data_IF_988567966333
#
_entry.id   IF_988567966333
#
_cell.length_a   1.000
_cell.length_b   1.000
_cell.length_c   1.000
_cell.angle_alpha   90.00
_cell.angle_beta   90.00
_cell.angle_gamma   90.00
#
_symmetry.space_group_name_H-M   'P 1'
#
loop_
_entity.id
_entity.type
_entity.pdbx_description
1 polymer ?
#
# COMPACT_ATOMS: atom_id res chain seq x y z
N UNK A 1 -61.14 73.80 -15.64
CA UNK A 1 -61.90 72.29 -16.11
C UNK A 1 -60.87 71.89 -17.58
N UNK A 2 -59.60 71.58 -17.07
CA UNK A 2 -58.98 71.18 -17.66
C UNK A 2 -57.81 70.01 -17.33
N UNK A 3 -57.49 69.07 -17.45
CA UNK A 3 -56.85 67.74 -17.08
C UNK A 3 -55.38 67.89 -17.41
N UNK A 4 -54.42 68.00 -17.19
CA UNK A 4 -52.75 67.56 -17.04
C UNK A 4 -52.05 66.28 -16.47
N UNK A 5 -52.00 65.24 -17.27
CA UNK A 5 -51.30 64.50 -16.31
C UNK A 5 -49.81 64.60 -16.26
N UNK A 6 -49.20 64.46 -15.55
CA UNK A 6 -48.11 64.44 -15.27
C UNK A 6 -47.37 62.94 -14.84
N UNK A 7 -46.71 62.08 -15.92
CA UNK A 7 -46.36 60.84 -15.63
C UNK A 7 -44.62 61.12 -14.74
N UNK A 8 -44.68 60.72 -13.28
CA UNK A 8 -43.43 60.52 -12.45
C UNK A 8 -42.28 59.51 -13.18
N UNK A 9 -41.31 59.87 -13.26
CA UNK A 9 -40.25 58.45 -14.12
C UNK A 9 -39.58 58.54 -12.90
N UNK A 10 -39.40 56.88 -12.00
CA UNK A 10 -38.52 56.53 -11.22
C UNK A 10 -37.56 55.92 -11.84
N UNK A 11 -36.28 56.22 -11.98
CA UNK A 11 -35.10 55.43 -12.10
C UNK A 11 -35.10 54.44 -10.95
N UNK A 12 -35.35 53.32 -11.01
CA UNK A 12 -34.96 52.40 -10.24
C UNK A 12 -33.43 51.79 -10.68
N UNK A 13 -32.14 52.04 -9.93
CA UNK A 13 -30.82 51.31 -10.61
C UNK A 13 -31.61 49.75 -9.44
N UNK A 14 -31.19 49.09 -10.56
CA UNK A 14 -31.28 47.70 -9.90
C UNK A 14 -29.24 47.30 -10.23
N UNK A 15 -28.49 47.60 -8.48
CA UNK A 15 -27.63 47.03 -8.26
C UNK A 15 -27.27 45.76 -8.93
N UNK A 16 -26.77 45.03 -9.88
CA UNK A 16 -26.36 44.13 -10.37
C UNK A 16 -25.36 43.37 -9.28
N UNK A 17 -25.66 42.65 -8.12
CA UNK A 17 -24.55 41.85 -7.77
C UNK A 17 -23.88 40.97 -8.51
N UNK A 18 -22.49 40.76 -8.79
CA UNK A 18 -22.27 39.70 -10.04
C UNK A 18 -21.83 38.64 -8.38
N UNK A 19 -22.86 37.53 -8.96
CA UNK A 19 -22.44 36.17 -8.12
C UNK A 19 -21.31 36.01 -9.09
N UNK A 20 -20.27 35.61 -7.92
CA UNK A 20 -19.25 35.52 -7.84
C UNK A 20 -19.09 33.65 -8.09
N UNK A 21 -19.17 33.25 -9.31
CA UNK A 21 -18.89 31.90 -9.70
C UNK A 21 -18.44 30.98 -8.77
N UNK A 22 -18.58 30.32 -7.70
CA UNK A 22 -17.87 29.46 -6.89
C UNK A 22 -17.69 28.19 -7.55
N UNK A 23 -16.51 28.37 -7.72
CA UNK A 23 -15.31 26.97 -8.39
C UNK A 23 -16.37 25.72 -8.10
N UNK A 24 -17.23 25.02 -8.78
CA UNK A 24 -18.08 24.00 -8.74
C UNK A 24 -17.42 22.96 -8.88
N UNK A 25 -17.61 22.21 -8.21
CA UNK A 25 -16.63 20.23 -8.47
C UNK A 25 -18.15 18.98 -8.41
N UNK A 26 -17.79 18.57 -9.44
CA UNK A 26 -17.22 18.10 -10.58
C UNK A 26 -16.93 18.97 -11.87
N UNK A 27 -16.09 19.80 -12.22
CA UNK A 27 -15.78 20.28 -13.09
C UNK A 27 -16.17 19.47 -14.81
N UNK A 28 -16.77 19.61 -15.47
CA UNK A 28 -17.08 19.28 -16.70
C UNK A 28 -16.34 20.04 -18.55
N UNK A 29 -15.38 19.35 -18.67
CA UNK A 29 -14.86 19.82 -20.16
C UNK A 29 -15.03 19.34 -21.47
N UNK A 30 -15.86 20.01 -22.37
CA UNK A 30 -16.23 18.84 -23.48
C UNK A 30 -14.58 18.99 -24.38
N UNK A 31 -14.53 17.69 -24.79
CA UNK A 31 -12.86 17.21 -25.55
C UNK A 31 -13.94 17.00 -26.90
N UNK A 32 -13.53 18.33 -27.85
CA UNK A 32 -14.53 17.60 -29.06
C UNK A 32 -16.02 17.48 -28.95
N UNK A 33 -16.66 16.45 -29.16
CA UNK A 33 -17.91 16.51 -29.74
C UNK A 33 -18.58 15.04 -29.37
N UNK A 34 -17.61 14.34 -28.83
CA UNK A 34 -17.66 13.07 -28.38
C UNK A 34 -17.39 12.41 -26.75
N UNK A 35 -16.46 13.63 -26.40
CA UNK A 35 -16.11 13.25 -25.32
C UNK A 35 -16.32 14.60 -24.27
N UNK A 36 -16.52 13.74 -22.68
CA UNK A 36 -16.96 14.72 -21.19
C UNK A 36 -15.88 14.16 -20.44
N UNK A 37 -14.99 15.05 -20.32
CA UNK A 37 -13.75 15.12 -19.12
C UNK A 37 -14.25 15.60 -18.06
N UNK A 38 -14.47 14.75 -16.83
CA UNK A 38 -14.71 15.32 -15.89
C UNK A 38 -13.74 15.09 -14.44
N UNK A 39 -13.32 17.06 -14.30
CA UNK A 39 -12.50 16.43 -13.00
C UNK A 39 -13.32 16.67 -11.81
N UNK A 40 -12.18 16.35 -10.86
CA UNK A 40 -13.27 16.03 -9.89
C UNK A 40 -12.44 17.10 -8.69
N UNK A 41 -12.87 17.29 -7.65
CA UNK A 41 -12.19 17.90 -6.46
C UNK A 41 -10.94 17.42 -6.15
N UNK A 42 -10.03 18.46 -6.38
CA UNK A 42 -8.46 18.36 -5.98
C UNK A 42 -8.00 17.81 -4.54
N UNK A 43 -7.04 16.59 -4.55
CA UNK A 43 -6.21 16.92 -3.07
C UNK A 43 -5.34 17.78 -3.15
N UNK A 44 -5.06 18.72 -2.67
CA UNK A 44 -3.48 19.84 -2.67
C UNK A 44 -2.82 18.41 -1.97
N UNK A 45 -1.41 18.75 -2.23
CA UNK A 45 -0.33 18.01 -1.02
C UNK A 45 0.86 19.05 -0.52
N UNK A 46 1.13 20.18 -1.31
CA UNK A 46 2.01 20.93 -0.72
C UNK A 46 1.80 22.62 -1.29
N UNK A 47 2.13 23.55 -0.12
CA UNK A 47 2.04 24.84 -1.20
C UNK A 47 3.38 25.58 -0.38
N UNK A 48 4.38 25.94 -1.57
CA UNK A 48 5.82 26.41 -1.35
C UNK A 48 6.22 27.22 -2.36
N UNK A 49 6.66 28.71 -1.70
CA UNK A 49 7.31 29.46 -2.42
C UNK A 49 6.00 29.88 -3.88
N UNK A 50 5.00 29.74 -3.58
CA UNK A 50 3.66 30.16 -4.22
C UNK A 50 3.49 28.92 -5.70
N UNK A 51 4.15 28.17 -5.18
CA UNK A 51 3.78 26.26 -5.93
C UNK A 51 2.97 25.88 -5.54
N UNK A 52 1.87 25.64 -6.08
CA UNK A 52 0.84 24.51 -5.48
C UNK A 52 0.81 23.26 -6.22
N UNK A 53 1.19 22.30 -5.24
CA UNK A 53 1.23 20.64 -6.11
C UNK A 53 -0.53 20.15 -5.14
N UNK A 54 -0.56 18.96 -6.23
CA UNK A 54 -1.74 18.30 -5.61
C UNK A 54 -2.23 17.08 -6.60
N UNK A 55 -3.07 16.72 -6.81
CA UNK A 55 -3.74 15.46 -7.82
C UNK A 55 -5.11 16.05 -7.51
N UNK A 56 -5.71 15.24 -9.10
CA UNK A 56 -7.51 15.24 -8.59
C UNK A 56 -7.34 13.69 -9.20
N UNK A 57 -8.30 12.98 -8.99
CA UNK A 57 -9.50 12.30 -9.98
C UNK A 57 -10.01 12.89 -11.41
N UNK A 58 -9.71 12.03 -12.03
CA UNK A 58 -10.84 12.47 -13.23
C UNK A 58 -11.33 11.40 -13.97
N UNK A 59 -12.58 11.98 -14.61
CA UNK A 59 -13.21 10.51 -16.01
C UNK A 59 -13.28 11.30 -16.74
N UNK A 60 -12.93 10.13 -18.16
CA UNK A 60 -13.77 10.58 -19.38
C UNK A 60 -14.54 9.63 -19.82
N UNK A 61 -15.58 10.30 -20.15
CA UNK A 61 -17.04 9.82 -20.42
C UNK A 61 -16.88 9.63 -22.07
N UNK A 62 -17.22 8.86 -22.82
CA UNK A 62 -17.56 8.64 -24.35
C UNK A 62 -19.00 9.05 -24.67
N UNK A 63 -19.18 8.77 -26.04
CA UNK A 63 -20.43 9.24 -26.55
C UNK A 63 -21.48 7.87 -26.79
N UNK A 64 -20.92 6.42 -25.78
CA UNK A 64 -22.03 5.41 -25.54
C UNK A 64 -21.83 5.23 -23.96
N UNK A 65 -21.73 6.30 -23.43
CA UNK A 65 -21.83 6.61 -21.95
C UNK A 65 -20.53 5.50 -20.84
N UNK A 66 -19.54 5.17 -21.55
CA UNK A 66 -18.73 4.39 -20.94
C UNK A 66 -17.82 5.28 -20.53
N UNK A 67 -17.75 5.19 -19.03
CA UNK A 67 -16.79 6.14 -18.43
C UNK A 67 -15.57 5.39 -17.62
N UNK A 68 -14.18 6.12 -18.17
CA UNK A 68 -12.95 5.86 -17.98
C UNK A 68 -12.43 6.56 -16.66
N UNK A 69 -12.07 6.02 -15.40
CA UNK A 69 -11.29 6.87 -14.35
C UNK A 69 -9.72 6.89 -14.00
N UNK A 70 -9.44 7.88 -14.11
CA UNK A 70 -8.11 8.40 -13.87
C UNK A 70 -7.53 9.24 -13.19
N UNK A 71 -6.23 9.15 -12.84
CA UNK A 71 -5.47 10.27 -11.72
C UNK A 71 -4.44 11.23 -12.72
N UNK A 72 -5.30 12.66 -12.47
CA UNK A 72 -3.90 13.69 -12.46
C UNK A 72 -2.82 13.94 -11.56
N UNK A 73 -1.70 14.56 -11.54
CA UNK A 73 -0.85 15.12 -10.57
C UNK A 73 -0.37 16.73 -11.24
N UNK A 74 -0.80 17.79 -10.99
CA UNK A 74 -0.53 19.26 -11.14
C UNK A 74 0.15 19.67 -10.24
N UNK A 75 0.71 20.93 -10.94
CA UNK A 75 1.74 22.01 -10.38
C UNK A 75 0.78 22.90 -10.54
N UNK A 76 0.26 24.07 -9.85
CA UNK A 76 0.23 25.44 -10.43
C UNK A 76 1.09 26.61 -9.54
N UNK A 77 1.13 27.36 -10.04
CA UNK A 77 1.56 28.81 -9.56
C UNK A 77 0.59 29.85 -8.82
N UNK A 78 0.83 30.21 -7.59
CA UNK A 78 -0.79 31.17 -7.21
C UNK A 78 0.11 32.67 -7.20
N UNK A 79 -0.92 33.34 -7.48
CA UNK A 79 -0.53 35.42 -7.10
C UNK A 79 -1.39 35.26 -5.64
N UNK A 80 -0.45 35.63 -5.02
CA UNK A 80 -1.13 35.35 -3.48
C UNK A 80 -1.42 37.26 -3.04
N UNK A 81 -2.58 37.68 -2.66
CA UNK A 81 -3.28 38.51 -1.99
C UNK A 81 -3.45 37.88 -0.54
N UNK A 82 -2.48 38.93 -0.08
CA UNK A 82 -2.87 38.47 1.99
C UNK A 82 -3.88 39.54 2.79
N UNK A 83 -4.33 40.56 1.89
CA UNK A 83 -5.47 41.83 2.13
C UNK A 83 -6.72 41.37 1.61
N UNK A 84 -7.22 40.48 0.57
CA UNK A 84 -7.75 40.05 0.47
C UNK A 84 -7.94 38.65 1.27
N UNK A 85 -6.88 37.91 1.12
CA UNK A 85 -6.94 36.71 1.47
C UNK A 85 -7.44 35.47 0.29
N UNK A 86 -6.73 36.29 -0.46
CA UNK A 86 -7.41 35.64 -1.73
C UNK A 86 -5.91 35.36 -2.61
N UNK A 87 -5.98 33.58 -3.29
CA UNK A 87 -4.79 33.38 -4.02
C UNK A 87 -5.74 33.06 -5.79
N UNK A 88 -4.95 33.37 -7.02
CA UNK A 88 -5.30 33.26 -7.81
C UNK A 88 -4.15 32.47 -8.83
N UNK A 89 -4.92 31.67 -9.97
CA UNK A 89 -3.99 31.20 -10.55
C UNK A 89 -3.36 31.29 -11.54
N UNK A 90 -1.70 31.30 -11.87
CA UNK A 90 -1.35 32.09 -13.05
C UNK A 90 -0.56 31.32 -13.54
N UNK A 91 -0.29 30.03 -13.37
CA UNK A 91 0.03 28.98 -14.45
C UNK A 91 -0.52 27.86 -14.25
N UNK A 92 -0.79 26.35 -14.58
CA UNK A 92 -0.99 25.02 -14.52
C UNK A 92 -0.55 24.42 -15.30
N UNK A 93 0.56 23.54 -14.72
CA UNK A 93 0.79 22.22 -15.68
C UNK A 93 0.55 20.79 -15.25
N UNK A 94 0.52 19.88 -15.69
CA UNK A 94 0.30 18.53 -15.46
C UNK A 94 1.19 17.61 -15.62
N UNK A 95 2.22 17.27 -14.63
CA UNK A 95 3.71 16.16 -14.77
C UNK A 95 2.95 15.13 -15.27
N UNK A 96 1.88 14.61 -14.85
CA UNK A 96 1.98 13.12 -15.07
C UNK A 96 -0.17 13.13 -15.09
N UNK A 97 -0.42 12.74 -16.26
CA UNK A 97 -1.92 11.79 -16.08
C UNK A 97 -2.03 10.58 -16.59
N UNK A 98 -2.18 9.41 -15.53
CA UNK A 98 -2.49 7.87 -15.35
C UNK A 98 -3.91 7.13 -15.70
N UNK A 99 -3.75 6.20 -16.38
CA UNK A 99 -5.14 5.62 -15.92
C UNK A 99 -5.26 3.71 -15.65
N UNK A 100 -5.76 2.99 -15.37
CA UNK A 100 -5.81 1.78 -15.08
C UNK A 100 -5.15 1.12 -16.56
N UNK A 101 -5.78 1.04 -16.92
CA UNK A 101 -5.88 0.48 -18.70
C UNK A 101 -5.48 1.06 -19.61
N UNK A 102 -4.96 1.84 -20.04
CA UNK A 102 -4.40 3.11 -20.78
C UNK A 102 -3.24 3.74 -20.80
N UNK A 103 -2.18 2.86 -21.79
CA UNK A 103 -0.90 3.49 -21.92
C UNK A 103 -0.62 4.35 -23.26
N UNK A 104 -2.12 4.81 -23.90
CA UNK A 104 -1.40 5.22 -24.83
C UNK A 104 -0.98 7.16 -24.91
N UNK A 105 0.26 7.35 -24.86
CA UNK A 105 0.99 8.47 -24.67
C UNK A 105 0.17 9.73 -25.72
N UNK A 106 -0.44 8.91 -27.00
CA UNK A 106 -0.83 10.55 -27.63
C UNK A 106 -2.01 10.92 -26.78
N UNK A 107 -2.88 10.43 -26.66
CA UNK A 107 -4.14 10.34 -26.63
C UNK A 107 -3.95 10.93 -24.73
N UNK A 108 -3.10 10.46 -24.09
CA UNK A 108 -3.06 11.27 -22.95
C UNK A 108 -2.13 12.75 -22.95
N UNK A 109 -1.63 12.89 -23.95
CA UNK A 109 -0.75 14.37 -24.25
C UNK A 109 -1.95 15.70 -24.69
N UNK A 110 -2.74 14.92 -25.71
CA UNK A 110 -3.94 15.49 -26.37
C UNK A 110 -4.81 16.18 -24.87
N UNK A 111 -4.98 15.14 -24.11
CA UNK A 111 -5.92 15.22 -22.79
C UNK A 111 -5.47 16.13 -21.64
N UNK A 112 -4.01 16.30 -21.43
CA UNK A 112 -3.41 17.35 -20.52
C UNK A 112 -3.30 18.15 -21.25
N UNK A 113 -3.14 18.69 -22.81
CA UNK A 113 -3.62 19.80 -23.39
C UNK A 113 -4.95 20.47 -23.25
N UNK A 114 -5.63 19.49 -23.52
CA UNK A 114 -7.33 20.21 -23.48
C UNK A 114 -7.48 20.83 -21.99
N UNK A 115 -7.32 20.51 -20.68
CA UNK A 115 -7.05 20.49 -19.50
C UNK A 115 -6.70 21.64 -18.71
N UNK A 116 -5.25 21.56 -19.70
CA UNK A 116 -4.04 22.85 -19.31
C UNK A 116 -4.92 24.08 -19.78
N UNK A 117 -5.38 24.31 -21.07
CA UNK A 117 -5.80 25.00 -22.20
C UNK A 117 -7.33 25.59 -21.17
N UNK A 118 -8.78 24.36 -20.89
CA UNK A 118 -9.42 25.25 -19.75
C UNK A 118 -9.09 25.58 -18.39
N UNK A 119 -8.23 25.18 -18.41
CA UNK A 119 -7.48 25.53 -16.36
C UNK A 119 -7.08 26.84 -16.59
N UNK A 120 -6.36 27.41 -17.98
CA UNK A 120 -5.66 28.97 -18.37
C UNK A 120 -6.62 29.76 -18.63
N UNK A 121 -7.81 29.14 -19.31
CA UNK A 121 -8.85 30.35 -19.48
C UNK A 121 -9.60 30.55 -18.72
N UNK A 122 -9.69 30.55 -17.36
CA UNK A 122 -10.36 30.88 -16.45
C UNK A 122 -9.97 31.47 -15.81
N UNK A 123 -10.63 32.39 -14.76
CA UNK A 123 -10.19 32.89 -13.48
C UNK A 123 -10.21 32.24 -12.15
N UNK A 124 -9.23 31.20 -12.10
CA UNK A 124 -9.33 30.43 -10.43
C UNK A 124 -8.95 31.60 -9.58
N UNK A 125 -9.92 31.91 -8.99
CA UNK A 125 -9.73 32.71 -7.09
C UNK A 125 -10.09 31.52 -6.61
N UNK A 126 -9.40 31.02 -5.32
CA UNK A 126 -9.46 30.78 -4.18
C UNK A 126 -9.35 31.57 -2.90
N UNK A 127 -9.64 31.08 -1.86
CA UNK A 127 -9.04 31.73 -0.63
C UNK A 127 -8.42 30.34 -0.41
N UNK A 128 -7.50 31.57 0.64
CA UNK A 128 -6.29 31.09 1.08
C UNK A 128 -6.36 29.93 2.26
N UNK A 129 -7.54 30.49 3.38
CA UNK A 129 -8.14 30.10 4.33
C UNK A 129 -8.32 28.67 4.01
N UNK A 130 -8.84 28.17 2.52
CA UNK A 130 -9.32 26.98 1.82
C UNK A 130 -7.84 26.05 2.05
N UNK A 131 -7.09 26.92 1.01
CA UNK A 131 -6.08 25.95 0.64
C UNK A 131 -5.29 25.01 2.09
N UNK A 132 -5.36 26.50 3.06
CA UNK A 132 -4.29 26.20 4.39
C UNK A 132 -4.91 24.60 5.38
N UNK A 133 -6.81 25.09 5.14
CA UNK A 133 -6.85 23.70 5.95
C UNK A 133 -7.21 22.74 5.02
N UNK A 134 -7.39 22.43 3.61
CA UNK A 134 -7.10 21.64 2.97
C UNK A 134 -5.40 20.73 3.49
N UNK A 135 -4.09 21.43 3.25
CA UNK A 135 -3.44 21.37 3.74
C UNK A 135 -3.06 20.47 5.15
N UNK A 136 -3.58 21.45 6.47
CA UNK A 136 -3.81 21.07 7.30
C UNK A 136 -4.30 19.26 7.53
N UNK A 137 -4.92 19.16 6.96
CA UNK A 137 -5.36 17.99 7.06
C UNK A 137 -4.08 16.90 7.03
N UNK A 138 -3.58 17.32 6.17
CA UNK A 138 -2.65 16.62 5.22
C UNK A 138 -1.21 16.23 6.38
N UNK A 139 -1.05 17.41 6.92
CA UNK A 139 -0.15 17.97 8.12
C UNK A 139 -0.63 16.96 9.59
N UNK A 140 -1.76 17.05 9.99
CA UNK A 140 -2.42 15.54 10.84
C UNK A 140 -1.68 14.52 10.48
N UNK A 141 -2.31 13.82 9.08
CA UNK A 141 -2.19 12.86 8.78
C UNK A 141 -0.73 12.27 8.71
N UNK A 142 0.26 13.08 8.21
CA UNK A 142 1.61 12.85 8.58
C UNK A 142 2.30 12.78 9.69
N UNK A 143 1.81 13.77 10.92
CA UNK A 143 2.13 13.75 11.96
C UNK A 143 1.71 12.49 12.98
N UNK A 144 0.48 11.82 12.11
CA UNK A 144 -0.07 10.53 12.43
C UNK A 144 1.18 9.15 11.53
N UNK A 145 1.37 9.60 10.59
CA UNK A 145 2.05 8.37 10.28
C UNK A 145 3.69 8.82 11.00
N UNK A 146 4.25 9.54 11.53
CA UNK A 146 5.65 10.18 11.62
C UNK A 146 5.68 9.23 13.79
N UNK A 147 4.43 9.12 14.17
CA UNK A 147 4.07 8.39 15.16
C UNK A 147 3.91 7.14 14.80
N UNK A 148 3.91 6.09 13.65
CA UNK A 148 3.67 4.96 13.63
C UNK A 148 5.24 4.33 13.78
N UNK A 149 5.36 3.17 14.55
CA UNK A 149 6.56 2.12 15.08
C UNK A 149 7.14 1.84 13.66
N UNK A 150 8.13 2.12 13.53
CA UNK A 150 9.24 1.44 12.15
C UNK A 150 10.01 0.62 12.76
N UNK A 151 9.70 -0.11 14.68
CA UNK A 151 11.02 -0.95 15.00
C UNK A 151 10.88 -2.17 14.01
N UNK A 152 11.90 -2.95 13.79
CA UNK A 152 11.58 -4.09 12.73
C UNK A 152 10.60 -5.35 13.70
N UNK A 153 9.86 -6.60 12.70
CA UNK A 153 9.61 -7.90 13.14
C UNK A 153 10.77 -8.25 13.43
N UNK A 154 10.75 -9.39 14.52
CA UNK A 154 11.95 -10.02 14.77
C UNK A 154 12.45 -10.83 13.88
N UNK A 155 13.74 -10.36 13.45
CA UNK A 155 14.01 -10.95 11.99
C UNK A 155 15.11 -12.17 12.46
N UNK A 156 14.53 -13.23 11.51
CA UNK A 156 15.51 -15.06 12.13
C UNK A 156 16.25 -14.93 10.68
N UNK A 157 17.01 -15.33 10.86
CA UNK A 157 17.96 -15.98 9.75
C UNK A 157 18.61 -16.72 9.40
N UNK A 158 18.54 -17.73 8.84
CA UNK A 158 19.16 -19.16 9.06
C UNK A 158 19.53 -19.68 7.45
N UNK A 159 20.54 -20.75 8.01
CA UNK A 159 21.51 -21.12 6.59
C UNK A 159 20.69 -22.44 5.80
N UNK A 160 19.86 -23.24 6.20
CA UNK A 160 19.00 -24.62 6.26
C UNK A 160 17.69 -24.17 6.52
N UNK A 161 16.96 -24.99 5.53
CA UNK A 161 15.41 -25.27 5.61
C UNK A 161 15.01 -25.52 7.31
N UNK A 162 14.32 -23.96 7.59
CA UNK A 162 13.37 -23.45 8.24
C UNK A 162 12.29 -23.15 7.92
N UNK A 163 10.57 -23.54 9.01
CA UNK A 163 9.86 -22.91 8.83
C UNK A 163 9.36 -22.18 10.46
N UNK A 164 8.82 -20.79 9.69
CA UNK A 164 8.16 -20.27 11.12
C UNK A 164 6.70 -20.58 11.12
N UNK A 165 6.74 -20.22 12.47
CA UNK A 165 4.86 -20.78 12.89
C UNK A 165 4.74 -19.17 13.71
N UNK A 166 3.64 -18.81 13.46
CA UNK A 166 3.25 -17.53 14.21
C UNK A 166 1.80 -17.93 14.21
N UNK A 167 1.85 -17.87 15.76
CA UNK A 167 0.38 -17.48 17.11
C UNK A 167 0.50 -16.26 17.02
N UNK A 168 -1.05 -15.94 16.77
CA UNK A 168 -1.70 -14.22 16.83
C UNK A 168 -1.81 -13.95 18.13
N UNK A 169 -0.58 -13.51 19.42
CA UNK A 169 -0.28 -12.93 20.48
C UNK A 169 -0.33 -13.96 21.45
N UNK A 170 -1.13 -14.53 22.82
CA UNK A 170 -0.50 -15.07 23.75
C UNK A 170 -1.37 -16.50 23.25
N UNK A 171 -1.03 -17.58 23.46
CA UNK A 171 -1.35 -19.16 23.06
C UNK A 171 -2.40 -19.52 23.71
N UNK A 172 -4.00 -19.50 22.87
CA UNK A 172 -5.07 -19.54 23.56
C UNK A 172 -5.42 -21.57 23.12
N UNK A 173 -5.00 -22.33 24.39
CA UNK A 173 -6.00 -23.27 24.45
C UNK A 173 -6.84 -24.12 24.43
N UNK A 174 -7.76 -24.50 23.56
CA UNK A 174 -8.94 -24.88 23.78
C UNK A 174 -9.31 -26.40 23.85
N UNK A 175 -9.78 -27.31 24.72
CA UNK A 175 -10.18 -28.75 24.92
C UNK A 175 -11.18 -29.00 24.16
N UNK A 176 -10.76 -29.87 23.76
CA UNK A 176 -11.65 -31.14 22.50
C UNK A 176 -12.26 -32.21 23.24
N UNK A 177 -13.79 -32.50 23.05
CA UNK A 177 -14.00 -33.13 23.72
C UNK A 177 -13.96 -34.46 23.67
N UNK A 178 -14.02 -35.15 24.75
CA UNK A 178 -14.05 -36.47 25.03
C UNK A 178 -12.26 -37.35 24.90
N UNK A 179 -11.63 -36.44 24.25
CA UNK A 179 -10.01 -36.83 24.63
C UNK A 179 -9.39 -35.65 24.89
N UNK A 180 -8.37 -36.19 25.67
CA UNK A 180 -7.21 -34.61 26.91
C UNK A 180 -6.08 -34.43 26.15
N UNK A 181 -6.89 -33.74 24.94
CA UNK A 181 -6.24 -33.11 23.77
C UNK A 181 -6.79 -31.46 24.28
N UNK A 182 -5.89 -30.62 24.31
CA UNK A 182 -5.45 -28.82 23.97
C UNK A 182 -5.60 -28.80 22.94
N UNK A 183 -6.35 -27.87 21.82
CA UNK A 183 -5.78 -26.98 20.65
C UNK A 183 -5.58 -25.75 20.58
N UNK A 184 -4.31 -25.42 20.39
CA UNK A 184 -3.99 -23.84 19.68
C UNK A 184 -4.91 -23.02 18.51
N UNK A 185 -6.20 -22.41 19.11
CA UNK A 185 -6.74 -21.67 18.32
C UNK A 185 -6.07 -20.78 17.58
N UNK A 186 -5.74 -19.66 18.19
CA UNK A 186 -5.12 -18.44 17.68
C UNK A 186 -3.86 -18.77 16.69
N UNK A 187 -3.95 -19.77 15.69
CA UNK A 187 -2.60 -20.29 14.55
C UNK A 187 -3.64 -20.85 13.41
N UNK A 188 -3.21 -20.74 12.39
CA UNK A 188 -3.89 -21.70 11.12
C UNK A 188 -3.38 -22.89 11.23
N UNK A 189 -1.80 -23.26 11.76
CA UNK A 189 -1.23 -24.59 11.80
C UNK A 189 -2.10 -25.25 12.93
N UNK A 190 -2.18 -26.90 12.72
CA UNK A 190 -2.65 -27.51 13.20
C UNK A 190 -1.41 -28.06 14.12
N UNK A 191 -1.37 -27.54 15.68
CA UNK A 191 -1.34 -27.53 16.59
C UNK A 191 -2.07 -28.13 18.35
N UNK A 192 -0.91 -29.35 18.70
CA UNK A 192 -2.24 -29.39 19.94
C UNK A 192 -1.60 -29.80 21.25
N UNK A 193 -1.89 -30.23 22.46
CA UNK A 193 -1.44 -30.08 23.06
C UNK A 193 -1.84 -31.36 24.12
N UNK A 194 -1.17 -32.55 24.46
CA UNK A 194 -1.59 -33.85 24.85
C UNK A 194 -0.47 -34.19 25.86
N UNK A 195 -1.01 -34.24 27.16
CA UNK A 195 -0.22 -33.93 28.52
C UNK A 195 0.50 -32.65 28.33
N UNK A 196 1.74 -33.27 28.40
CA UNK A 196 2.99 -32.26 28.71
C UNK A 196 3.52 -31.65 26.93
N UNK A 197 3.16 -32.62 26.55
CA UNK A 197 3.73 -32.27 24.82
C UNK A 197 2.91 -32.09 23.91
N UNK A 198 3.39 -30.85 23.43
CA UNK A 198 3.08 -30.20 21.90
C UNK A 198 3.02 -31.13 20.55
N UNK A 199 2.05 -31.34 19.81
CA UNK A 199 2.08 -31.73 18.43
C UNK A 199 1.59 -30.75 17.14
N UNK A 200 2.96 -30.95 16.57
CA UNK A 200 2.70 -30.04 15.07
C UNK A 200 2.42 -30.74 14.22
N UNK A 201 1.26 -30.79 13.07
CA UNK A 201 1.25 -31.41 11.75
C UNK A 201 2.19 -30.38 10.39
N UNK A 202 3.16 -31.05 9.93
CA UNK A 202 3.76 -30.04 8.89
C UNK A 202 3.45 -30.99 7.91
N UNK A 203 3.77 -30.58 5.98
CA UNK A 203 3.46 -31.26 5.76
C UNK A 203 3.69 -32.97 5.22
N UNK A 204 4.70 -33.26 5.48
CA UNK A 204 5.17 -34.58 5.28
C UNK A 204 5.79 -35.24 6.80
N UNK A 205 6.09 -34.39 7.46
CA UNK A 205 6.45 -34.80 9.03
C UNK A 205 5.58 -34.63 10.10
N UNK A 206 5.75 -34.76 11.24
CA UNK A 206 5.23 -34.28 12.71
C UNK A 206 6.64 -33.88 13.41
N UNK A 207 6.07 -32.86 14.17
CA UNK A 207 6.70 -32.43 15.40
C UNK A 207 6.32 -32.62 16.42
N UNK A 208 7.52 -32.58 17.22
CA UNK A 208 7.15 -32.73 18.92
C UNK A 208 7.94 -31.62 19.69
N UNK A 209 6.98 -30.74 20.94
CA UNK A 209 8.18 -29.89 21.70
C UNK A 209 7.72 -29.93 23.09
N UNK A 210 8.15 -29.61 24.41
CA UNK A 210 7.75 -29.73 25.72
C UNK A 210 7.37 -28.26 25.57
N UNK A 211 7.27 -27.30 25.00
CA UNK A 211 7.39 -25.82 25.25
C UNK A 211 7.23 -25.50 23.69
N UNK A 212 5.96 -24.51 23.65
CA UNK A 212 4.88 -24.58 22.65
C UNK A 212 5.92 -23.49 21.82
N UNK A 213 6.08 -22.35 22.27
CA UNK A 213 6.97 -21.12 22.10
C UNK A 213 8.78 -21.03 21.96
N UNK A 214 9.34 -22.03 20.70
CA UNK A 214 10.55 -22.54 20.93
C UNK A 214 10.97 -22.68 19.85
N UNK A 215 12.26 -22.61 19.65
CA UNK A 215 13.28 -23.30 18.58
C UNK A 215 13.29 -24.70 18.56
N UNK A 216 13.14 -25.26 19.49
CA UNK A 216 13.40 -27.11 20.13
C UNK A 216 12.56 -27.71 19.18
N UNK A 217 11.42 -27.84 18.33
CA UNK A 217 10.75 -28.26 18.03
C UNK A 217 11.52 -29.88 16.80
N UNK A 218 11.32 -31.06 17.36
CA UNK A 218 12.07 -32.27 16.89
C UNK A 218 10.81 -33.07 16.39
N UNK A 219 11.18 -33.37 15.16
CA UNK A 219 10.65 -34.59 14.61
C UNK A 219 10.36 -35.99 15.47
N UNK A 220 9.27 -36.01 14.85
CA UNK A 220 8.25 -37.57 16.00
C UNK A 220 7.63 -38.33 14.49
N UNK A 221 7.89 -39.61 15.09
CA UNK A 221 7.02 -40.46 14.08
C UNK A 221 5.95 -40.87 15.32
N UNK A 222 6.39 -40.93 16.88
CA UNK A 222 5.40 -41.02 17.99
C UNK A 222 4.14 -40.69 18.74
N UNK A 223 3.66 -39.95 16.93
CA UNK A 223 2.27 -39.70 17.22
C UNK A 223 1.24 -40.21 18.37
N UNK A 224 0.35 -40.06 19.24
CA UNK A 224 -1.23 -40.85 19.32
C UNK A 224 -2.22 -40.64 18.42
N UNK A 225 -2.50 -41.74 18.50
CA UNK A 225 -3.89 -42.18 17.52
C UNK A 225 -4.83 -41.12 17.44
N UNK A 226 -5.35 -40.86 18.92
CA UNK A 226 -6.23 -39.78 18.87
C UNK A 226 -5.79 -38.17 18.29
N UNK A 227 -4.50 -37.72 18.55
CA UNK A 227 -4.24 -36.97 17.97
C UNK A 227 -4.18 -37.00 16.40
N UNK A 228 -3.92 -38.00 15.85
CA UNK A 228 -3.24 -38.39 14.16
C UNK A 228 -4.66 -38.12 13.73
N UNK A 229 -6.03 -39.04 14.08
CA UNK A 229 -7.30 -39.15 13.72
C UNK A 229 -8.29 -37.38 13.97
N UNK A 230 -7.59 -36.28 14.84
CA UNK A 230 -8.03 -35.24 14.94
C UNK A 230 -7.28 -34.05 14.04
N UNK A 231 -6.33 -34.70 13.45
CA UNK A 231 -5.47 -33.88 12.32
C UNK A 231 -6.36 -34.28 10.85
N UNK A 232 -6.36 -35.86 10.97
CA UNK A 232 -6.96 -35.78 9.39
C UNK A 232 -8.42 -36.16 8.99
N UNK A 233 -8.88 -35.70 10.42
CA UNK A 233 -10.57 -34.68 10.64
C UNK A 233 -10.37 -33.41 10.34
N UNK A 234 -9.28 -32.69 10.63
CA UNK A 234 -9.36 -31.26 10.55
C UNK A 234 -9.13 -30.61 9.34
N UNK A 235 -7.77 -31.35 8.43
CA UNK A 235 -7.58 -30.82 7.46
C UNK A 235 -7.60 -32.34 6.38
N UNK A 236 -7.62 -31.89 5.22
CA UNK A 236 -7.70 -32.70 3.83
C UNK A 236 -6.72 -32.93 3.93
N UNK A 237 -6.21 -34.16 3.56
CA UNK A 237 -4.51 -34.77 3.44
C UNK A 237 -4.21 -34.52 1.98
N UNK A 238 -3.93 -33.49 1.02
CA UNK A 238 -2.99 -33.72 -0.37
C UNK A 238 -3.17 -34.90 -0.57
N UNK A 239 -3.96 -35.69 -1.46
CA UNK A 239 -3.86 -36.93 -2.35
C UNK A 239 -2.03 -36.82 -3.30
N UNK A 240 -1.86 -35.92 -3.18
CA UNK A 240 -0.10 -35.84 -3.55
C UNK A 240 1.03 -35.21 -2.97
N UNK A 241 1.90 -36.54 -2.92
CA UNK A 241 3.59 -36.32 -2.31
C UNK A 241 3.93 -35.83 -4.02
N UNK A 242 4.07 -34.64 -3.93
CA UNK A 242 5.00 -34.00 -4.51
C UNK A 242 6.70 -34.05 -3.75
N UNK A 243 7.60 -35.04 -4.74
CA UNK A 243 8.90 -34.65 -4.48
C UNK A 243 9.64 -33.97 -4.21
N UNK A 244 9.15 -33.15 -3.34
CA UNK A 244 10.08 -31.76 -2.93
C UNK A 244 11.04 -32.84 -1.54
N UNK A 245 12.07 -31.70 -1.63
CA UNK A 245 13.45 -31.55 -1.21
C UNK A 245 13.08 -32.39 0.05
N UNK A 246 14.18 -33.61 0.23
CA UNK A 246 14.20 -34.32 1.35
C UNK A 246 14.61 -34.01 2.78
N UNK A 247 14.61 -32.69 2.64
CA UNK A 247 15.64 -31.81 3.91
C UNK A 247 14.14 -31.58 5.22
N UNK A 248 13.94 -31.86 6.25
CA UNK A 248 13.42 -32.15 7.39
C UNK A 248 13.61 -30.07 8.17
N UNK A 249 12.81 -29.22 7.94
CA UNK A 249 12.94 -28.41 7.84
C UNK A 249 12.74 -28.21 9.92
N UNK A 250 13.72 -27.28 10.07
CA UNK A 250 13.64 -26.89 11.57
C UNK A 250 12.17 -25.75 11.78
N UNK A 251 11.76 -25.48 12.65
CA UNK A 251 10.61 -24.92 13.08
C UNK A 251 10.77 -23.98 14.36
N UNK A 252 10.77 -22.88 13.69
CA UNK A 252 10.40 -21.89 15.41
C UNK A 252 8.86 -21.48 15.25
N UNK A 253 8.90 -21.27 16.26
CA UNK A 253 7.56 -20.74 16.95
C UNK A 253 7.57 -20.09 17.43
N UNK A 254 6.56 -19.03 17.28
CA UNK A 254 6.75 -17.42 17.84
C UNK A 254 5.27 -16.58 17.84
N UNK A 255 4.99 -15.24 19.06
CA UNK A 255 3.56 -14.85 19.28
C UNK A 255 3.70 -14.13 19.00
N UNK A 256 4.66 -13.05 18.54
CA UNK A 256 4.99 -12.05 17.93
C UNK A 256 5.65 -11.57 16.82
N UNK A 257 5.63 -10.32 15.91
CA UNK A 257 5.27 -9.97 14.64
C UNK A 257 7.20 -10.12 14.17
N UNK A 258 7.14 -11.24 13.30
CA UNK A 258 8.37 -11.84 13.02
C UNK A 258 8.59 -12.35 11.90
N UNK A 259 10.27 -12.17 11.11
CA UNK A 259 10.12 -12.38 9.70
C UNK A 259 11.42 -14.07 9.72
N UNK A 260 11.28 -14.43 8.87
CA UNK A 260 11.67 -15.52 8.41
C UNK A 260 13.10 -15.19 7.24
N UNK A 261 14.22 -15.07 6.94
CA UNK A 261 14.59 -14.96 5.80
C UNK A 261 15.79 -16.52 5.94
N UNK A 262 15.50 -16.75 4.69
CA UNK A 262 16.60 -18.42 5.05
C UNK A 262 17.30 -18.18 3.31
N UNK A 263 18.67 -18.49 3.47
CA UNK A 263 19.49 -18.86 2.47
C UNK A 263 20.52 -20.49 2.31
N UNK A 264 20.13 -20.82 1.35
CA UNK A 264 20.97 -22.18 0.94
C UNK A 264 22.18 -22.52 1.29
N UNK A 265 22.71 -22.65 2.72
CA UNK A 265 23.78 -22.53 3.13
C UNK A 265 24.85 -21.08 2.98
N UNK A 266 25.86 -20.92 3.09
CA UNK A 266 26.82 -19.65 3.46
C UNK A 266 25.67 -18.24 1.57
N UNK A 267 25.82 -17.57 2.09
CA UNK A 267 25.39 -16.33 1.10
C UNK A 267 26.20 -16.34 0.21
N UNK A 268 25.55 -16.29 -0.76
CA UNK A 268 26.37 -16.61 -2.41
C UNK A 268 25.79 -15.48 -2.98
N UNK A 269 26.97 -14.22 -3.17
CA UNK A 269 27.35 -12.74 -3.43
C UNK A 269 27.29 -12.46 -4.81
N UNK A 270 26.73 -12.17 -5.61
CA UNK A 270 27.08 -11.65 -7.28
C UNK A 270 26.86 -10.02 -6.54
N UNK A 271 27.60 -9.51 -7.52
CA UNK A 271 27.79 -8.13 -8.20
C UNK A 271 26.85 -7.36 -8.60
N UNK A 272 26.22 -6.37 -7.99
CA UNK A 272 25.34 -5.15 -8.86
C UNK A 272 26.10 -4.55 -10.02
N UNK A 273 25.78 -4.67 -11.21
CA UNK A 273 26.65 -3.66 -12.20
C UNK A 273 26.48 -1.86 -11.56
N UNK A 274 27.73 -1.65 -11.98
CA UNK A 274 27.89 0.09 -11.67
C UNK A 274 28.16 0.31 -10.50
N UNK A 275 27.65 -0.57 -9.51
CA UNK A 275 27.55 -0.26 -7.97
C UNK A 275 28.68 -0.47 -6.78
N UNK A 276 28.52 -0.30 -5.55
CA UNK A 276 29.33 -0.86 -4.63
C UNK A 276 28.30 -2.05 -3.60
N UNK A 277 27.77 -2.55 -4.64
CA UNK A 277 26.69 -3.45 -3.73
C UNK A 277 26.64 -5.17 -4.21
N UNK A 278 26.25 -5.79 -3.48
CA UNK A 278 26.18 -6.99 -3.83
C UNK A 278 24.74 -7.76 -3.31
N UNK A 279 24.22 -8.42 -4.76
CA UNK A 279 22.96 -9.24 -4.40
C UNK A 279 23.39 -10.57 -3.71
N UNK A 280 22.13 -11.26 -2.82
CA UNK A 280 22.78 -12.59 -2.70
C UNK A 280 21.47 -13.63 -3.48
N UNK A 281 22.06 -14.72 -4.20
CA UNK A 281 21.28 -15.22 -5.15
C UNK A 281 20.66 -16.83 -4.23
N UNK A 282 21.20 -16.87 -3.25
CA UNK A 282 20.74 -18.07 -2.76
C UNK A 282 20.08 -18.13 -1.59
N UNK A 283 18.79 -16.95 -1.98
CA UNK A 283 17.85 -16.81 -0.81
C UNK A 283 16.35 -16.49 -2.18
N UNK A 284 15.44 -16.51 -1.86
CA UNK A 284 14.14 -15.40 -2.02
C UNK A 284 13.59 -14.48 -1.59
N UNK A 285 14.80 -13.83 -0.15
CA UNK A 285 14.28 -12.50 0.06
C UNK A 285 15.47 -11.59 -0.68
N UNK A 286 15.19 -10.69 -0.36
CA UNK A 286 15.57 -9.00 -1.30
C UNK A 286 17.19 -8.68 -0.28
N UNK A 287 17.99 -9.19 -0.20
CA UNK A 287 19.11 -9.13 0.41
C UNK A 287 20.47 -8.28 -0.45
N UNK A 288 20.74 -7.25 -0.02
CA UNK A 288 21.79 -6.36 -0.55
C UNK A 288 22.54 -6.12 0.37
N UNK A 289 24.18 -6.46 0.26
CA UNK A 289 25.03 -6.04 0.99
C UNK A 289 26.19 -5.00 0.21
N UNK A 290 26.10 -3.67 1.17
CA UNK A 290 26.91 -2.56 0.63
C UNK A 290 28.52 -2.76 1.20
N UNK A 291 29.32 -2.82 0.00
CA UNK A 291 30.67 -3.32 0.54
C UNK A 291 31.08 -2.22 1.22
N UNK A 292 30.99 -1.09 1.24
CA UNK A 292 31.99 0.27 1.77
C UNK A 292 31.58 -0.17 3.49
N UNK A 293 30.30 0.12 3.85
CA UNK A 293 30.10 -0.04 4.92
C UNK A 293 30.00 -1.55 5.79
N UNK A 294 30.05 -2.49 4.92
CA UNK A 294 29.92 -3.63 5.07
C UNK A 294 28.75 -3.86 5.97
N UNK A 295 27.82 -3.67 5.42
CA UNK A 295 26.01 -3.52 6.04
C UNK A 295 25.13 -4.24 4.99
N UNK A 296 24.29 -5.27 5.65
CA UNK A 296 23.41 -6.10 4.55
C UNK A 296 21.95 -5.37 5.03
N UNK A 297 21.64 -5.14 3.72
CA UNK A 297 19.91 -4.20 4.16
C UNK A 297 19.42 -5.50 3.16
N UNK A 298 17.89 -5.95 4.22
CA UNK A 298 16.72 -6.32 3.57
C UNK A 298 15.64 -5.59 3.20
N UNK A 299 14.63 -5.96 1.89
CA UNK A 299 13.78 -5.42 1.94
C UNK A 299 12.22 -6.03 2.50
N UNK A 300 11.97 -5.53 3.19
CA UNK A 300 10.08 -6.52 3.92
C UNK A 300 8.98 -5.47 3.96
N UNK A 301 7.89 -5.65 3.44
CA UNK A 301 7.20 -4.88 3.49
C UNK A 301 7.03 -3.54 2.47
N UNK A 302 8.09 -3.22 2.01
CA UNK A 302 8.49 -1.77 1.94
C UNK A 302 9.57 -1.16 2.33
N UNK A 303 10.00 -1.79 3.55
CA UNK A 303 10.87 -0.99 4.42
C UNK A 303 12.07 -1.77 4.33
N UNK A 304 12.97 -1.05 4.69
CA UNK A 304 14.55 -1.53 4.42
C UNK A 304 14.72 -1.26 5.81
N UNK A 305 15.56 -2.68 6.24
CA UNK A 305 16.31 -3.13 7.63
C UNK A 305 17.67 -3.22 7.39
N UNK A 306 18.63 -2.83 7.80
CA UNK A 306 20.08 -3.09 8.03
C UNK A 306 20.84 -3.68 9.28
N UNK A 307 22.09 -4.33 8.66
CA UNK A 307 22.71 -5.20 9.91
C UNK A 307 24.13 -5.09 9.46
N UNK A 308 24.85 -5.65 10.25
CA UNK A 308 26.16 -5.70 10.27
C UNK A 308 27.05 -7.16 10.49
N UNK A 309 25.83 -7.82 10.95
CA UNK A 309 26.41 -9.12 11.78
C UNK A 309 25.26 -9.96 11.26
N UNK A 310 23.93 -10.00 10.52
CA UNK A 310 23.25 -11.08 10.18
C UNK A 310 22.65 -11.94 11.05
N UNK A 311 23.30 -11.54 12.42
CA UNK A 311 22.07 -12.10 13.68
C UNK A 311 21.13 -11.74 14.13
N UNK A 312 19.91 -12.84 14.42
CA UNK A 312 18.71 -12.06 15.11
C UNK A 312 18.65 -11.10 15.58
N UNK A 313 17.49 -10.70 15.29
CA UNK A 313 17.37 -9.06 16.39
C UNK A 313 18.20 -7.99 16.54
N UNK A 314 19.55 -8.32 15.44
CA UNK A 314 19.90 -6.96 15.41
C UNK A 314 19.83 -6.33 14.17
N UNK A 315 19.16 -6.26 13.34
CA UNK A 315 18.13 -5.14 12.62
C UNK A 315 17.92 -4.31 12.95
N UNK A 316 17.84 -3.00 12.48
CA UNK A 316 17.01 -1.80 12.15
C UNK A 316 16.54 -1.24 11.33
N UNK A 317 15.57 -0.34 11.74
CA UNK A 317 14.64 0.42 10.30
C UNK A 317 15.97 1.11 9.52
N UNK A 318 16.20 1.41 8.50
CA UNK A 318 16.86 2.27 7.63
C UNK A 318 15.91 3.36 7.06
N UNK A 319 15.94 4.25 7.59
CA UNK A 319 15.30 5.74 6.83
C UNK A 319 15.30 5.56 5.73
N UNK A 320 14.30 5.77 4.48
CA UNK A 320 14.65 5.85 3.46
C UNK A 320 15.33 6.88 2.74
N UNK A 321 15.70 7.94 3.22
CA UNK A 321 16.64 9.24 3.10
C UNK A 321 18.08 8.52 3.16
N UNK A 322 18.08 7.18 4.18
CA UNK A 322 19.59 7.21 4.87
C UNK A 322 19.79 6.01 4.35
N UNK A 323 18.98 5.45 2.52
CA UNK A 323 19.52 4.48 1.88
C UNK A 323 20.68 4.81 1.25
N UNK A 324 22.25 4.09 1.48
CA UNK A 324 23.08 4.24 0.21
C UNK A 324 22.84 5.02 -0.96
N UNK A 325 23.92 6.26 -1.65
CA UNK A 325 23.62 6.74 -2.65
C UNK A 325 23.13 5.79 -3.98
N UNK A 326 23.92 4.67 -3.81
CA UNK A 326 24.33 3.37 -4.62
C UNK A 326 23.28 2.67 -4.95
N UNK A 327 22.15 2.50 -3.94
CA UNK A 327 21.05 2.19 -4.30
C UNK A 327 20.30 2.44 -5.59
N UNK A 328 20.24 4.21 -5.64
CA UNK A 328 20.02 4.77 -6.75
C UNK A 328 20.21 4.20 -8.51
N UNK A 329 21.17 4.07 -8.10
CA UNK A 329 22.25 3.33 -9.47
C UNK A 329 22.55 2.07 -9.44
N UNK A 330 20.57 0.77 -9.13
CA UNK A 330 20.78 -0.41 -8.94
C UNK A 330 19.98 -0.56 -10.77
N UNK A 331 20.63 -1.32 -11.50
CA UNK A 331 19.87 -1.16 -13.08
C UNK A 331 18.62 -1.54 -13.18
N UNK A 332 17.28 -0.92 -13.59
CA UNK A 332 16.30 -1.10 -13.89
C UNK A 332 16.41 -2.61 -14.61
N UNK A 333 17.41 -3.03 -15.86
CA UNK A 333 17.07 -4.12 -16.37
C UNK A 333 17.36 -5.59 -15.88
N UNK A 334 17.66 -5.80 -14.82
CA UNK A 334 18.06 -7.12 -14.60
C UNK A 334 16.75 -7.87 -13.09
N UNK A 335 16.60 -8.75 -13.60
CA UNK A 335 14.97 -9.09 -12.71
C UNK A 335 15.30 -9.77 -11.45
N UNK A 336 16.47 -9.80 -10.99
CA UNK A 336 16.59 -10.37 -9.83
C UNK A 336 16.72 -9.18 -8.68
N UNK A 337 17.04 -7.88 -9.01
CA UNK A 337 17.18 -6.60 -8.18
C UNK A 337 16.28 -5.71 -8.85
N UNK A 338 15.65 -5.50 -9.86
CA UNK A 338 14.73 -4.66 -10.32
C UNK A 338 13.34 -4.46 -9.59
N UNK A 339 12.80 -5.28 -8.86
CA UNK A 339 11.62 -4.75 -7.94
C UNK A 339 12.00 -3.88 -7.05
N UNK A 340 13.22 -4.03 -6.17
CA UNK A 340 13.46 -3.14 -5.21
C UNK A 340 13.48 -1.96 -5.50
N UNK A 341 13.46 -1.61 -6.61
CA UNK A 341 13.91 0.05 -6.92
C UNK A 341 12.87 0.69 -6.55
N UNK A 342 11.36 0.15 -6.61
CA UNK A 342 10.08 0.17 -6.13
C UNK A 342 10.23 0.92 -4.58
N UNK A 343 10.83 0.78 -3.74
CA UNK A 343 11.32 0.75 -2.31
C UNK A 343 13.00 1.41 -2.28
N UNK A 344 13.28 2.72 -2.99
CA UNK A 344 14.35 3.12 -3.36
C UNK A 344 14.05 4.31 -3.61
N UNK A 345 14.28 5.23 -2.70
CA UNK A 345 13.09 7.03 -3.14
C UNK A 345 14.37 7.37 -4.18
N UNK A 346 13.92 8.26 -4.96
CA UNK A 346 14.27 8.70 -6.18
C UNK A 346 14.30 8.22 -7.27
N UNK A 347 14.23 6.46 -7.68
CA UNK A 347 14.20 5.77 -8.72
C UNK A 347 13.33 6.03 -9.65
N UNK A 348 12.90 6.22 -10.50
CA UNK A 348 11.48 6.20 -11.77
C UNK A 348 10.32 5.20 -10.91
N UNK A 349 10.64 4.28 -10.92
CA UNK A 349 9.85 3.25 -10.03
C UNK A 349 9.55 3.11 -8.87
N UNK A 350 9.99 4.19 -8.04
CA UNK A 350 9.42 4.32 -6.55
C UNK A 350 8.59 5.67 -6.86
N UNK A 351 8.87 6.19 -8.13
CA UNK A 351 8.03 7.46 -8.27
C UNK A 351 6.87 6.77 -9.37
N UNK A 352 6.45 6.08 -10.19
CA UNK A 352 5.39 5.47 -10.31
C UNK A 352 4.89 4.37 -9.54
N UNK A 353 5.69 3.98 -8.36
CA UNK A 353 4.59 3.23 -7.53
C UNK A 353 3.82 4.12 -6.28
N UNK A 354 4.18 5.20 -6.35
CA UNK A 354 3.12 6.66 -5.51
C UNK A 354 1.91 6.62 -6.74
N UNK A 355 2.52 6.94 -7.74
CA UNK A 355 1.26 7.16 -8.45
C UNK A 355 0.38 6.58 -8.46
N UNK A 356 0.64 4.88 -8.33
CA UNK A 356 -0.50 3.83 -8.34
C UNK A 356 -1.14 3.58 -7.46
N UNK A 357 -0.71 4.12 -6.17
CA UNK A 357 -0.90 4.03 -4.78
C UNK A 357 -2.25 5.03 -5.31
N UNK A 358 -2.41 6.17 -5.52
CA UNK A 358 -3.46 6.74 -5.43
C UNK A 358 -4.16 7.10 -6.89
N UNK A 359 -4.43 5.85 -7.43
CA UNK A 359 -5.29 5.30 -8.75
C UNK A 359 -6.22 5.17 -7.99
N UNK A 360 -8.13 5.63 -8.62
CA UNK A 360 -8.67 4.97 -8.26
C UNK A 360 -9.27 3.53 -8.49
N UNK A 361 -9.70 2.75 -7.78
CA UNK A 361 -10.01 1.39 -8.23
C UNK A 361 -11.41 1.74 -8.32
N UNK A 362 -11.84 0.95 -9.68
CA UNK A 362 -13.10 1.33 -9.68
C UNK A 362 -13.75 -0.52 -9.52
N UNK A 363 -14.51 -0.87 -9.16
CA UNK A 363 -15.73 -2.15 -8.69
C UNK A 363 -16.45 -1.85 -9.25
N UNK A 364 -16.76 -2.70 -10.63
CA UNK A 364 -18.74 -2.31 -11.00
C UNK A 364 -19.40 -3.75 -10.14
N UNK A 365 -19.96 -2.83 -9.11
CA UNK A 365 -21.04 -4.08 -8.82
C UNK A 365 -22.50 -3.82 -9.39
N UNK A 366 -22.66 -4.91 -10.41
CA UNK A 366 -23.90 -5.35 -10.93
C UNK A 366 -24.95 -5.99 -9.43
N UNK A 367 -25.77 -4.68 -9.42
CA UNK A 367 -26.83 -4.54 -7.90
C UNK A 367 -27.65 -6.07 -8.48
N UNK A 368 -27.83 -6.67 -9.61
CA UNK A 368 -28.72 -7.49 -9.44
C UNK A 368 -28.46 -9.09 -9.70
N UNK A 369 -26.76 -9.11 -9.29
CA UNK A 369 -26.12 -10.48 -8.74
C UNK A 369 -25.62 -10.51 -7.70
N UNK A 370 -25.95 -9.37 -7.02
CA UNK A 370 -24.96 -9.24 -5.79
C UNK A 370 -25.83 -9.65 -5.14
N UNK A 371 -25.51 -10.81 -3.61
CA UNK A 371 -26.29 -11.84 -3.09
C UNK A 371 -25.50 -11.49 -1.54
N UNK A 372 -25.64 -11.85 -0.40
CA UNK A 372 -24.64 -12.16 0.54
C UNK A 372 -25.16 -13.83 1.42
N UNK A 373 -24.47 -14.01 1.69
CA UNK A 373 -24.62 -15.22 3.06
C UNK A 373 -23.63 -15.15 4.01
N UNK A 374 -24.06 -14.90 4.93
CA UNK A 374 -23.67 -14.70 6.52
C UNK A 374 -24.42 -16.22 7.32
N UNK A 375 -23.00 -16.76 7.60
CA UNK A 375 -23.00 -18.08 8.65
C UNK A 375 -22.64 -17.88 9.79
N UNK A 376 -23.29 -18.34 11.03
CA UNK A 376 -22.96 -17.84 12.18
C UNK A 376 -22.47 -19.27 13.31
N UNK A 377 -21.20 -18.82 13.65
CA UNK A 377 -20.77 -20.35 14.39
C UNK A 377 -21.53 -19.95 16.04
N UNK A 378 -22.72 -20.64 16.06
CA UNK A 378 -23.66 -20.33 17.56
C UNK A 378 -24.82 -19.66 17.26
N UNK A 379 -26.00 -19.88 17.99
CA UNK A 379 -27.28 -19.17 17.77
C UNK A 379 -26.70 -17.29 17.79
N UNK A 380 -27.01 -17.07 17.12
CA UNK A 380 -26.98 -15.36 17.18
C UNK A 380 -27.80 -14.49 17.74
N UNK A 381 -26.90 -13.51 18.46
CA UNK A 381 -27.92 -12.62 19.41
C UNK A 381 -27.66 -11.17 18.45
N UNK A 382 -28.86 -10.88 18.26
CA UNK A 382 -29.34 -9.35 17.65
C UNK A 382 -29.76 -8.89 19.26
N UNK A 383 -29.56 -7.42 19.67
CA UNK A 383 -30.63 -6.62 20.10
C UNK A 383 -31.35 -5.44 18.99
#
# INVERSE_FOLDING_TARGET
MKTIYTIVLCFISSLVFAQQDQLEWPREIKAGDNYIVSLYQPQLETLKDNKLVGRMALSVKDDKDKIIFGALWFEARLSTDLESNTAVLESFDIPKIKFPDVDNEEHINILKSIIIKDMSAIDIEMSIDNIISSLESIAEDNEIDDKLSNNPPTIYFRQEPTVLISIDGDPILKKVDNENIEYVVNTPFFIVKKKSTFYLKGEQNWYQSNTLVSKDWNTTKSVPKDVKKLADKKFDTPDKKEEGDKSTPNIIVVTSPAELIITNGELDYKPISGTSLLSVDNTESDIILEIDTQTHFVLLNGRWYGTKTMKDKEWRFVEPKSLPESFKSIPADNESYAAIRASIPGTIEAKEAMYEQYMPQTAVVDRKTASTKVEYDGDPKFE
#
